data_IF_017667664274
#
_entry.id   IF_017667664274
#
_cell.length_a   1.000
_cell.length_b   1.000
_cell.length_c   1.000
_cell.angle_alpha   90.00
_cell.angle_beta   90.00
_cell.angle_gamma   90.00
#
_symmetry.space_group_name_H-M   'P 1'
#
loop_
_entity.id
_entity.type
_entity.pdbx_description
1 polymer ?
#
# COMPACT_ATOMS: atom_id res chain seq x y z
N UNK A 1 47.40 22.47 45.96
CA UNK A 1 46.51 22.19 45.76
C UNK A 1 46.14 21.21 44.08
N UNK A 2 45.97 20.21 44.10
CA UNK A 2 46.09 20.14 42.69
C UNK A 2 44.45 19.42 42.17
N UNK A 3 44.40 20.23 41.57
CA UNK A 3 43.31 20.18 40.18
C UNK A 3 43.18 19.02 39.50
N UNK A 4 41.86 18.34 39.95
CA UNK A 4 41.36 17.47 39.51
C UNK A 4 41.20 17.43 38.08
N UNK A 5 41.51 17.21 36.86
CA UNK A 5 41.11 17.06 35.86
C UNK A 5 40.35 15.75 35.36
N UNK A 6 38.66 16.27 35.25
CA UNK A 6 37.54 15.31 35.11
C UNK A 6 37.95 14.49 33.26
N UNK A 7 38.38 13.44 32.82
CA UNK A 7 38.80 12.80 31.52
C UNK A 7 37.02 12.83 30.92
N UNK A 8 37.15 14.07 29.82
CA UNK A 8 35.71 13.85 28.55
C UNK A 8 35.51 12.82 27.93
N UNK A 9 36.47 11.40 28.15
CA UNK A 9 36.37 10.35 28.15
C UNK A 9 34.75 9.44 28.56
N UNK A 10 34.67 9.52 29.68
CA UNK A 10 34.05 8.62 30.56
C UNK A 10 32.28 9.20 30.18
N UNK A 11 32.01 10.40 29.87
CA UNK A 11 30.94 11.24 29.67
C UNK A 11 30.10 10.65 28.34
N UNK A 12 30.94 10.49 27.56
CA UNK A 12 30.86 9.49 26.34
C UNK A 12 30.88 8.43 26.16
N UNK A 13 31.31 7.70 26.95
CA UNK A 13 30.98 6.12 27.03
C UNK A 13 29.40 5.81 28.21
N UNK A 14 29.29 6.72 28.83
CA UNK A 14 28.11 6.62 29.29
C UNK A 14 26.80 6.74 28.81
N UNK A 15 27.22 8.01 28.00
CA UNK A 15 26.05 8.16 27.22
C UNK A 15 25.60 6.98 25.87
N UNK A 16 26.90 6.60 25.28
CA UNK A 16 26.89 5.23 24.11
C UNK A 16 26.08 4.34 25.34
N UNK A 17 26.46 3.89 26.27
CA UNK A 17 25.88 2.57 27.26
C UNK A 17 24.18 3.08 27.50
N UNK A 18 23.65 4.24 27.73
CA UNK A 18 22.89 4.75 27.77
C UNK A 18 21.86 4.82 27.04
N UNK A 19 22.43 5.01 25.77
CA UNK A 19 21.83 5.00 24.51
C UNK A 19 21.34 3.06 24.14
N UNK A 20 22.52 2.66 24.27
CA UNK A 20 22.49 0.83 23.79
C UNK A 20 21.29 0.80 24.95
N UNK A 21 20.89 0.75 25.81
CA UNK A 21 20.12 0.21 27.06
C UNK A 21 19.03 0.70 27.03
N UNK A 22 18.65 2.06 26.37
CA UNK A 22 17.48 2.44 25.93
C UNK A 22 16.85 1.77 24.43
N UNK A 23 17.95 1.19 23.85
CA UNK A 23 17.59 0.08 22.69
C UNK A 23 17.42 -0.56 22.88
N UNK A 24 17.84 -1.49 23.75
CA UNK A 24 17.03 -3.10 24.20
C UNK A 24 16.10 -2.75 24.73
N UNK A 25 15.95 -1.79 25.45
CA UNK A 25 14.28 -1.60 26.19
C UNK A 25 13.45 -1.63 25.49
N UNK A 26 13.41 -1.17 24.37
CA UNK A 26 12.50 -0.87 23.36
C UNK A 26 12.09 -1.90 22.13
N UNK A 27 13.13 -2.98 22.41
CA UNK A 27 13.21 -4.30 21.23
C UNK A 27 12.73 -5.47 22.45
N UNK A 28 12.70 -4.92 23.50
CA UNK A 28 12.11 -5.65 24.84
C UNK A 28 10.48 -5.56 24.59
N UNK A 29 10.36 -4.28 24.80
CA UNK A 29 8.75 -3.61 24.49
C UNK A 29 8.13 -4.23 23.28
N UNK A 30 8.91 -4.46 22.02
CA UNK A 30 8.01 -5.09 20.88
C UNK A 30 8.28 -6.32 21.06
N UNK A 31 9.32 -7.09 21.36
CA UNK A 31 9.27 -8.62 21.36
C UNK A 31 7.77 -8.80 22.66
N UNK A 32 7.77 -7.93 23.83
CA UNK A 32 6.11 -8.08 24.69
C UNK A 32 5.17 -8.48 23.14
N UNK A 33 4.96 -7.29 23.07
CA UNK A 33 4.11 -6.75 22.26
C UNK A 33 3.79 -8.20 21.17
N UNK A 34 4.71 -8.45 20.82
CA UNK A 34 4.69 -9.62 19.40
C UNK A 34 4.06 -10.83 20.06
N UNK A 35 4.43 -11.04 21.46
CA UNK A 35 4.27 -12.59 22.40
C UNK A 35 2.45 -12.04 22.65
N UNK A 36 2.03 -11.14 22.96
CA UNK A 36 0.73 -10.37 23.33
C UNK A 36 -0.40 -11.08 22.00
N UNK A 37 0.64 -10.38 21.00
CA UNK A 37 -0.56 -10.26 19.54
C UNK A 37 -0.84 -11.60 19.26
N UNK A 38 0.66 -12.64 19.64
CA UNK A 38 0.46 -14.06 18.97
C UNK A 38 -0.71 -15.03 20.19
N UNK A 39 -0.31 -14.62 21.53
CA UNK A 39 -1.13 -15.04 22.27
C UNK A 39 -2.66 -14.73 22.15
N UNK A 40 -3.16 -13.67 21.37
CA UNK A 40 -4.54 -13.31 21.34
C UNK A 40 -5.18 -14.14 19.77
N UNK A 41 -4.03 -14.04 18.72
CA UNK A 41 -4.58 -14.67 17.54
C UNK A 41 -5.06 -16.18 17.79
N UNK A 42 -3.99 -17.00 18.59
CA UNK A 42 -4.21 -18.54 18.90
C UNK A 42 -5.32 -18.97 19.86
N UNK A 43 -5.96 -17.51 20.75
CA UNK A 43 -7.28 -17.59 21.19
C UNK A 43 -8.39 -17.53 20.07
N UNK A 44 -8.31 -17.07 19.07
CA UNK A 44 -9.08 -16.67 18.29
C UNK A 44 -9.75 -18.26 17.44
N UNK A 45 -8.24 -18.68 17.36
CA UNK A 45 -8.48 -20.02 16.47
C UNK A 45 -9.15 -21.40 16.84
N UNK A 46 -9.58 -21.16 18.45
CA UNK A 46 -10.38 -21.96 19.71
C UNK A 46 -12.03 -21.98 19.18
N UNK A 47 -12.54 -20.66 18.46
CA UNK A 47 -13.88 -20.60 18.41
C UNK A 47 -14.64 -21.59 17.50
N UNK A 48 -15.81 -22.33 17.57
CA UNK A 48 -16.39 -23.05 16.38
C UNK A 48 -17.18 -22.14 15.26
N UNK A 49 -16.22 -22.44 14.47
CA UNK A 49 -17.23 -21.69 13.07
C UNK A 49 -18.78 -22.13 12.71
N UNK A 50 -19.50 -21.12 12.72
CA UNK A 50 -21.10 -21.22 12.70
C UNK A 50 -21.35 -20.37 11.17
N UNK A 51 -21.87 -21.61 10.32
CA UNK A 51 -22.13 -21.34 9.17
C UNK A 51 -23.04 -19.78 9.04
N UNK A 52 -22.69 -19.19 7.90
CA UNK A 52 -23.52 -17.91 7.24
C UNK A 52 -24.42 -18.60 6.49
N UNK A 53 -25.84 -18.82 6.91
CA UNK A 53 -27.13 -18.92 6.17
C UNK A 53 -27.61 -17.70 5.88
N UNK A 54 -27.32 -17.11 4.74
CA UNK A 54 -28.22 -15.96 3.85
C UNK A 54 -29.66 -16.75 3.77
N UNK A 55 -30.74 -15.82 3.82
CA UNK A 55 -31.99 -16.35 3.24
C UNK A 55 -32.82 -14.13 2.94
N UNK A 56 -32.73 -14.42 1.94
CA UNK A 56 -33.31 -12.75 1.81
C UNK A 56 -34.68 -13.53 0.57
N UNK A 57 -35.84 -13.28 0.98
CA UNK A 57 -37.04 -13.50 1.24
C UNK A 57 -38.34 -12.62 1.60
N UNK A 58 -38.87 -11.75 0.85
CA UNK A 58 -39.66 -11.15 -0.02
C UNK A 58 -41.44 -11.10 1.01
N UNK A 59 -41.51 -10.02 1.23
CA UNK A 59 -43.23 -9.58 1.65
C UNK A 59 -43.92 -10.32 1.64
N UNK A 60 -45.04 -9.70 2.81
CA UNK A 60 -46.30 -9.51 2.53
C UNK A 60 -47.01 -8.65 3.12
N UNK A 61 -47.45 -7.41 2.76
CA UNK A 61 -48.53 -6.13 3.71
C UNK A 61 -49.82 -6.79 4.20
N UNK A 62 -50.21 -6.43 5.28
CA UNK A 62 -51.48 -5.79 5.73
C UNK A 62 -51.69 -5.29 7.11
N UNK A 63 -52.31 -3.99 6.58
CA UNK A 63 -53.01 -3.14 7.09
C UNK A 63 -52.76 -2.74 8.74
N UNK A 64 -52.40 -1.81 9.09
CA UNK A 64 -52.02 -0.96 10.04
C UNK A 64 -54.17 -0.34 10.35
N UNK A 65 -54.68 -1.14 11.95
CA UNK A 65 -55.28 0.02 12.63
C UNK A 65 -54.91 0.05 13.91
N UNK A 66 -55.24 1.41 14.35
CA UNK A 66 -54.70 2.26 15.35
C UNK A 66 -55.50 1.82 17.13
N UNK A 67 -54.87 0.90 17.52
CA UNK A 67 -55.37 0.60 19.00
C UNK A 67 -55.21 1.16 20.12
N UNK A 68 -55.88 2.62 20.23
CA UNK A 68 -55.97 3.35 21.62
C UNK A 68 -55.31 2.84 22.66
N UNK A 69 -54.70 3.97 23.36
CA UNK A 69 -53.66 4.12 24.91
C UNK A 69 -54.53 3.19 25.58
N UNK A 70 -54.20 2.86 26.39
CA UNK A 70 -54.29 1.71 27.74
C UNK A 70 -53.32 1.88 28.70
N UNK A 71 -53.07 2.82 29.38
CA UNK A 71 -52.33 2.68 30.45
C UNK A 71 -52.10 1.66 31.69
N UNK A 72 -51.60 1.09 31.60
CA UNK A 72 -50.94 0.28 32.72
C UNK A 72 -50.07 0.13 33.77
N UNK A 73 -50.19 1.17 34.86
CA UNK A 73 -49.43 0.43 35.91
C UNK A 73 -48.20 -0.26 35.96
N UNK A 74 -47.47 1.08 36.73
CA UNK A 74 -45.84 0.59 36.90
C UNK A 74 -46.21 -0.31 37.98
N UNK A 75 -46.03 -1.56 38.21
CA UNK A 75 -45.66 -2.25 39.32
C UNK A 75 -45.39 -4.05 39.09
N UNK A 76 -44.64 -4.30 39.84
CA UNK A 76 -44.21 -5.69 39.28
C UNK A 76 -45.12 -6.83 39.81
N UNK A 77 -45.55 -8.07 38.37
CA UNK A 77 -45.38 -9.26 39.13
C UNK A 77 -44.73 -10.28 38.11
N UNK A 78 -44.11 -10.86 38.31
CA UNK A 78 -42.97 -11.92 38.42
C UNK A 78 -44.05 -12.89 37.78
N UNK A 79 -44.88 -13.30 37.38
CA UNK A 79 -46.03 -13.86 37.74
C UNK A 79 -46.00 -14.51 35.67
N UNK A 80 -46.48 -13.63 34.86
CA UNK A 80 -47.47 -14.32 33.64
C UNK A 80 -46.92 -13.35 32.72
N UNK A 81 -45.52 -13.42 32.46
CA UNK A 81 -45.44 -12.09 31.21
C UNK A 81 -45.54 -12.93 29.87
N UNK A 82 -46.58 -12.83 29.03
CA UNK A 82 -46.81 -13.69 27.40
C UNK A 82 -45.61 -14.54 26.95
N UNK A 83 -45.58 -16.07 27.35
CA UNK A 83 -44.48 -16.21 26.49
C UNK A 83 -43.71 -15.96 25.06
N UNK A 84 -45.05 -15.24 24.05
CA UNK A 84 -44.46 -14.63 23.28
C UNK A 84 -43.06 -13.22 23.29
N UNK A 85 -43.59 -12.45 24.14
CA UNK A 85 -43.65 -11.48 24.76
C UNK A 85 -41.85 -11.91 25.50
N UNK A 86 -41.72 -13.05 26.49
CA UNK A 86 -40.19 -13.95 27.06
C UNK A 86 -39.29 -14.23 25.93
N UNK A 87 -40.16 -14.88 24.85
CA UNK A 87 -39.24 -15.23 23.33
C UNK A 87 -38.48 -13.91 22.71
N UNK A 88 -39.57 -12.82 22.19
CA UNK A 88 -38.98 -12.13 21.79
C UNK A 88 -37.54 -10.96 22.78
N UNK A 89 -37.85 -11.21 24.43
CA UNK A 89 -36.73 -10.57 25.13
C UNK A 89 -35.60 -11.35 25.09
N UNK A 90 -35.49 -13.03 25.01
CA UNK A 90 -34.38 -13.36 24.75
C UNK A 90 -33.61 -13.39 23.86
N UNK A 91 -34.33 -13.64 22.12
CA UNK A 91 -33.89 -12.95 20.95
C UNK A 91 -33.17 -11.60 20.93
N UNK A 92 -33.80 -10.93 21.43
CA UNK A 92 -33.41 -9.19 21.75
C UNK A 92 -32.08 -9.03 22.16
N UNK A 93 -31.79 -9.70 23.27
CA UNK A 93 -30.45 -10.02 24.18
C UNK A 93 -29.90 -10.52 23.55
N UNK A 94 -29.61 -11.47 22.87
CA UNK A 94 -29.09 -12.50 21.63
C UNK A 94 -28.45 -11.74 20.36
N UNK A 95 -29.33 -11.07 19.72
CA UNK A 95 -28.83 -9.84 18.71
C UNK A 95 -28.26 -8.92 18.89
N UNK A 96 -28.44 -8.14 20.54
CA UNK A 96 -27.71 -7.41 21.31
C UNK A 96 -26.08 -7.89 21.25
N UNK A 97 -26.03 -9.27 21.52
CA UNK A 97 -25.27 -9.33 21.74
C UNK A 97 -24.03 -10.06 20.73
N UNK A 98 -24.86 -10.10 19.95
CA UNK A 98 -23.81 -10.16 18.07
C UNK A 98 -23.50 -9.25 17.62
N UNK A 99 -24.44 -8.18 17.77
CA UNK A 99 -24.48 -6.89 17.40
C UNK A 99 -22.89 -6.33 18.49
N UNK A 100 -22.90 -6.10 19.56
CA UNK A 100 -21.94 -5.91 20.30
C UNK A 100 -20.41 -6.46 19.75
N UNK A 101 -20.58 -7.50 19.44
CA UNK A 101 -19.13 -8.64 19.34
C UNK A 101 -18.56 -8.19 17.92
N UNK A 102 -19.14 -8.13 16.78
CA UNK A 102 -19.18 -7.91 15.91
C UNK A 102 -18.93 -6.15 15.77
N UNK A 103 -19.25 -5.13 16.52
CA UNK A 103 -18.79 -3.79 16.35
C UNK A 103 -17.51 -3.69 17.18
N UNK A 104 -17.16 -4.75 18.11
CA UNK A 104 -15.73 -4.84 19.17
C UNK A 104 -14.73 -5.22 17.61
N UNK A 105 -15.14 -6.62 17.03
CA UNK A 105 -14.26 -7.24 16.50
C UNK A 105 -13.84 -5.94 15.08
N UNK A 106 -14.83 -5.15 14.45
CA UNK A 106 -14.52 -4.02 13.60
C UNK A 106 -13.64 -3.05 14.05
N UNK A 107 -13.88 -2.35 15.20
CA UNK A 107 -12.94 -1.23 16.12
C UNK A 107 -11.89 -2.08 16.08
N UNK A 108 -11.60 -3.87 16.68
CA UNK A 108 -9.87 -3.88 16.97
C UNK A 108 -9.68 -4.23 15.21
N UNK A 109 -10.47 -4.22 14.49
CA UNK A 109 -9.60 -4.43 12.60
C UNK A 109 -9.08 -2.97 12.99
N UNK A 110 -9.99 -2.13 12.84
CA UNK A 110 -9.62 -0.38 12.76
C UNK A 110 -8.16 0.01 13.26
N UNK A 111 -8.21 -0.27 14.66
CA UNK A 111 -7.49 -0.19 15.38
C UNK A 111 -6.06 -0.68 15.02
N UNK A 112 -5.61 -1.93 14.04
CA UNK A 112 -5.12 -3.06 13.75
C UNK A 112 -4.13 -2.13 12.49
N UNK A 113 -5.26 -1.80 11.51
CA UNK A 113 -4.93 -0.82 10.20
C UNK A 113 -4.43 0.45 10.20
N UNK A 114 -4.93 1.27 11.69
CA UNK A 114 -4.45 2.14 11.66
C UNK A 114 -3.17 2.28 12.33
N UNK A 115 -2.76 1.15 13.04
CA UNK A 115 -0.87 1.06 13.46
C UNK A 115 -0.66 0.35 11.91
N UNK A 116 -0.73 -0.50 11.14
CA UNK A 116 -0.35 -0.80 10.00
C UNK A 116 -0.44 0.49 8.95
N UNK A 117 -1.29 1.41 8.93
CA UNK A 117 -1.08 2.45 8.22
C UNK A 117 0.05 3.28 8.76
N UNK A 118 0.35 3.74 10.14
CA UNK A 118 1.49 4.45 10.75
C UNK A 118 2.89 3.80 10.08
N UNK A 119 2.68 2.42 10.15
CA UNK A 119 3.89 1.85 9.85
C UNK A 119 4.51 1.86 8.69
N UNK A 120 3.68 1.84 7.62
CA UNK A 120 3.72 2.24 6.11
C UNK A 120 3.95 3.69 5.64
N UNK A 121 3.48 4.92 7.10
CA UNK A 121 3.78 5.73 6.62
C UNK A 121 5.11 6.22 7.06
N UNK A 122 5.93 5.53 8.13
CA UNK A 122 7.10 5.66 8.66
C UNK A 122 8.11 5.33 7.85
N UNK A 123 7.57 4.17 7.64
CA UNK A 123 8.53 3.45 6.26
C UNK A 123 8.88 4.01 4.77
N UNK A 124 7.43 4.61 4.78
CA UNK A 124 8.00 5.34 4.02
C UNK A 124 8.47 6.78 3.26
N UNK A 125 8.49 7.34 4.92
CA UNK A 125 9.54 8.08 5.31
C UNK A 125 10.72 8.28 5.36
N UNK A 126 11.15 7.36 5.98
CA UNK A 126 12.60 6.34 5.66
C UNK A 126 13.15 5.84 4.32
N UNK A 127 12.16 5.49 3.56
CA UNK A 127 12.91 5.18 2.17
C UNK A 127 12.92 6.90 1.47
N UNK A 128 11.86 7.20 1.56
CA UNK A 128 12.13 9.02 0.94
C UNK A 128 13.60 9.46 1.66
N UNK A 129 13.78 9.52 3.22
CA UNK A 129 15.02 10.15 3.39
C UNK A 129 16.46 8.80 3.19
N UNK A 130 15.93 7.60 2.87
CA UNK A 130 17.37 6.72 2.21
C UNK A 130 17.25 6.85 0.71
N UNK A 131 16.86 7.52 -0.04
CA UNK A 131 16.48 8.32 -1.54
C UNK A 131 16.02 7.00 -2.70
N UNK A 132 15.85 5.66 -2.19
CA UNK A 132 15.02 4.67 -2.58
C UNK A 132 13.68 4.89 -3.44
N UNK A 133 12.98 6.11 -2.98
CA UNK A 133 11.98 6.65 -3.68
C UNK A 133 12.05 7.99 -4.47
N UNK A 134 12.85 8.17 -4.90
CA UNK A 134 12.67 9.82 -5.35
C UNK A 134 12.87 9.22 -7.30
N UNK A 135 11.63 9.56 -7.78
CA UNK A 135 11.67 9.30 -9.40
C UNK A 135 12.96 10.24 -10.36
N UNK A 136 13.91 9.29 -10.57
CA UNK A 136 15.30 9.97 -10.89
C UNK A 136 16.60 9.58 -10.17
N UNK A 137 16.44 8.73 -8.88
CA UNK A 137 17.70 8.34 -8.03
C UNK A 137 18.33 7.00 -8.79
N UNK A 138 18.49 7.42 -10.22
CA UNK A 138 19.32 6.09 -10.94
C UNK A 138 20.58 5.83 -10.76
N UNK A 139 21.19 5.98 -9.35
CA UNK A 139 22.77 5.83 -8.86
C UNK A 139 22.72 5.00 -7.96
N UNK A 140 21.63 4.48 -7.14
CA UNK A 140 22.03 3.13 -6.52
C UNK A 140 21.86 1.47 -6.90
N UNK A 141 22.31 1.74 -8.06
CA UNK A 141 22.28 0.31 -8.59
C UNK A 141 23.42 -0.33 -8.57
N UNK A 142 24.52 0.88 -8.19
CA UNK A 142 25.74 -0.32 -7.85
C UNK A 142 26.30 -0.70 -6.71
N UNK A 143 25.41 -0.50 -5.22
CA UNK A 143 25.88 -1.02 -4.07
C UNK A 143 24.65 -2.34 -3.36
N UNK A 144 24.40 -3.49 -4.02
CA UNK A 144 24.16 -4.66 -3.74
C UNK A 144 23.39 -4.74 -2.09
N UNK A 145 22.66 -3.87 -2.41
CA UNK A 145 20.92 -4.41 -1.60
C UNK A 145 19.94 -4.59 -1.97
N UNK A 146 19.96 -6.41 -2.41
CA UNK A 146 18.54 -6.59 -2.65
C UNK A 146 17.58 -5.99 -1.97
N UNK A 147 16.74 -5.77 -3.15
CA UNK A 147 15.35 -5.05 -2.64
C UNK A 147 14.31 -6.01 -1.43
N UNK A 148 14.36 -5.03 -0.05
CA UNK A 148 13.37 -5.38 0.82
C UNK A 148 12.56 -4.05 1.17
N UNK A 149 12.02 -3.80 0.21
CA UNK A 149 11.00 -2.63 0.55
C UNK A 149 10.08 -2.32 -0.95
N UNK A 150 9.38 -2.00 -1.04
CA UNK A 150 7.92 -1.80 -1.09
C UNK A 150 7.26 -2.69 -1.32
N UNK A 151 5.79 -2.83 0.06
CA UNK A 151 4.98 -3.82 -0.56
C UNK A 151 4.77 -5.52 -0.82
N UNK A 152 4.96 -6.43 -0.21
CA UNK A 152 4.73 -7.78 -0.46
C UNK A 152 4.77 -8.26 -2.13
N UNK A 153 5.38 -7.81 -2.54
CA UNK A 153 5.61 -8.35 -4.19
C UNK A 153 6.71 -8.78 -4.37
N UNK A 154 7.28 -10.02 -3.66
CA UNK A 154 8.37 -10.78 -4.04
C UNK A 154 8.74 -11.47 -5.19
N UNK A 155 8.61 -10.57 -6.48
CA UNK A 155 7.83 -10.47 -7.52
C UNK A 155 8.26 -9.42 -9.16
N UNK A 156 8.65 -8.50 -8.26
CA UNK A 156 8.97 -7.76 -9.79
C UNK A 156 10.06 -9.05 -10.38
N UNK A 157 9.43 -9.38 -11.57
CA UNK A 157 10.02 -10.45 -12.44
C UNK A 157 11.73 -10.01 -12.67
N UNK A 158 12.45 -10.58 -12.61
CA UNK A 158 14.07 -9.87 -12.88
C UNK A 158 14.03 -9.05 -13.85
N UNK A 159 13.21 -9.56 -14.76
CA UNK A 159 12.91 -8.86 -16.10
C UNK A 159 12.59 -7.83 -15.86
N UNK A 160 11.22 -7.28 -15.27
CA UNK A 160 10.70 -5.60 -15.22
C UNK A 160 11.59 -4.87 -14.73
N UNK A 161 12.32 -5.41 -13.52
CA UNK A 161 13.11 -4.46 -13.09
C UNK A 161 14.67 -4.14 -13.65
N UNK A 162 14.89 -5.16 -14.91
CA UNK A 162 15.96 -4.77 -15.80
C UNK A 162 15.49 -3.71 -17.29
N UNK A 163 13.77 -4.29 -17.40
CA UNK A 163 13.62 -3.23 -18.35
C UNK A 163 13.31 -2.06 -17.75
N UNK A 164 13.45 -1.58 -16.46
CA UNK A 164 13.33 0.02 -16.05
C UNK A 164 14.56 0.37 -16.59
N UNK A 165 15.65 -0.54 -16.04
CA UNK A 165 17.00 0.13 -15.87
C UNK A 165 17.45 0.60 -17.76
N UNK A 166 17.16 -0.54 -18.23
CA UNK A 166 17.49 -0.23 -20.35
C UNK A 166 16.66 1.06 -20.75
N UNK A 167 15.34 0.99 -19.90
CA UNK A 167 14.30 2.09 -20.33
C UNK A 167 14.91 3.61 -19.95
N UNK A 168 15.57 3.78 -18.43
CA UNK A 168 15.98 4.90 -18.08
C UNK A 168 17.49 5.19 -19.43
N UNK A 169 18.45 4.22 -19.01
CA UNK A 169 19.32 4.85 -20.33
C UNK A 169 19.17 4.76 -21.43
N UNK A 170 17.66 4.28 -22.06
CA UNK A 170 17.24 4.70 -23.39
C UNK A 170 17.28 6.08 -24.05
N UNK A 171 16.27 6.61 -22.47
CA UNK A 171 15.96 8.20 -22.17
C UNK A 171 16.94 8.93 -22.10
N UNK A 172 18.02 8.48 -21.16
CA UNK A 172 19.43 9.56 -21.57
C UNK A 172 20.09 9.48 -22.89
N UNK A 173 20.19 8.38 -23.38
CA UNK A 173 20.67 8.52 -24.92
C UNK A 173 19.55 9.05 -25.79
N UNK A 174 18.31 8.90 -25.69
CA UNK A 174 17.67 9.65 -26.55
C UNK A 174 17.40 11.41 -26.23
N UNK A 175 17.69 11.88 -25.05
CA UNK A 175 17.66 13.30 -24.93
C UNK A 175 19.30 13.51 -25.12
N UNK A 176 20.07 13.00 -25.25
CA UNK A 176 21.23 13.53 -26.14
C UNK A 176 21.15 13.65 -27.70
N UNK A 177 20.94 12.43 -28.13
CA UNK A 177 20.31 12.71 -29.69
C UNK A 177 19.58 13.53 -29.51
N UNK A 178 18.32 14.10 -28.84
CA UNK A 178 17.60 15.11 -29.60
C UNK A 178 18.49 16.62 -29.06
N UNK A 179 19.58 16.59 -28.19
CA UNK A 179 19.87 17.52 -28.01
C UNK A 179 21.00 18.07 -29.09
N UNK A 180 21.77 17.09 -29.72
CA UNK A 180 22.73 16.89 -30.89
C UNK A 180 22.05 17.58 -32.06
N UNK A 181 20.86 16.45 -32.50
CA UNK A 181 20.06 16.96 -33.45
C UNK A 181 19.90 18.54 -33.57
N UNK A 182 18.90 18.93 -32.39
CA UNK A 182 18.93 20.26 -32.35
C UNK A 182 20.00 21.17 -32.81
N UNK A 183 21.31 20.94 -31.83
CA UNK A 183 22.33 21.78 -31.89
C UNK A 183 22.83 21.53 -33.64
N UNK A 184 22.59 20.45 -34.13
CA UNK A 184 23.09 20.17 -35.60
C UNK A 184 21.96 21.55 -36.87
N UNK A 185 20.81 21.91 -35.98
CA UNK A 185 19.50 22.46 -36.58
C UNK A 185 20.22 23.80 -36.92
N UNK A 186 20.34 24.06 -35.44
CA UNK A 186 20.56 25.76 -34.99
C UNK A 186 21.92 25.60 -35.69
N UNK A 187 22.61 25.12 -36.27
CA UNK A 187 24.04 25.16 -36.99
C UNK A 187 23.90 25.47 -38.37
N UNK A 188 22.76 24.94 -38.77
CA UNK A 188 22.77 24.80 -40.05
C UNK A 188 23.65 24.18 -41.12
N UNK A 189 23.79 23.13 -40.55
CA UNK A 189 24.71 21.92 -40.98
C UNK A 189 23.92 21.36 -42.44
N UNK A 190 24.96 21.24 -43.33
CA UNK A 190 24.45 20.91 -44.90
C UNK A 190 23.86 19.60 -44.60
N UNK A 191 22.83 19.17 -45.45
CA UNK A 191 21.98 18.14 -45.50
C UNK A 191 22.24 16.93 -45.23
N UNK A 192 23.57 16.33 -45.66
CA UNK A 192 24.15 15.53 -45.59
C UNK A 192 24.80 15.21 -44.19
N UNK A 193 25.08 15.77 -43.33
CA UNK A 193 25.10 15.71 -42.02
C UNK A 193 23.94 15.49 -41.18
N UNK A 194 22.95 16.75 -41.35
CA UNK A 194 21.89 16.55 -40.59
C UNK A 194 21.12 15.21 -40.64
N UNK A 195 21.02 14.36 -42.26
CA UNK A 195 20.18 13.31 -42.39
C UNK A 195 21.45 12.07 -41.39
N UNK A 196 22.66 11.79 -41.42
CA UNK A 196 23.24 11.15 -40.19
C UNK A 196 22.54 11.45 -38.84
N UNK A 197 22.09 12.75 -38.22
CA UNK A 197 21.51 12.69 -37.27
C UNK A 197 20.04 12.05 -37.13
N UNK A 198 19.69 12.38 -38.40
CA UNK A 198 18.10 11.63 -38.00
C UNK A 198 18.22 10.18 -38.22
N UNK A 199 18.78 9.72 -39.20
CA UNK A 199 19.19 7.99 -39.31
C UNK A 199 19.09 7.75 -37.54
N UNK A 200 20.63 8.42 -37.23
CA UNK A 200 20.52 8.04 -35.69
C UNK A 200 19.59 7.85 -34.68
N UNK A 201 18.36 8.98 -34.64
CA UNK A 201 17.62 9.22 -33.63
C UNK A 201 15.86 8.18 -34.24
N UNK A 202 16.22 7.64 -35.59
CA UNK A 202 15.42 6.62 -36.07
C UNK A 202 15.69 5.42 -35.55
N UNK A 203 17.08 5.28 -35.96
CA UNK A 203 17.54 3.77 -35.25
C UNK A 203 17.39 3.05 -33.43
N UNK A 204 17.65 4.68 -33.50
CA UNK A 204 17.51 4.67 -31.55
C UNK A 204 15.86 4.47 -31.58
N UNK A 205 15.64 4.47 -32.03
CA UNK A 205 13.67 4.44 -31.90
C UNK A 205 13.31 2.94 -32.52
N UNK A 206 14.49 2.30 -32.59
CA UNK A 206 13.97 0.46 -33.05
C UNK A 206 14.46 0.16 -31.42
N UNK A 207 15.69 0.50 -30.86
CA UNK A 207 16.13 -0.07 -29.54
C UNK A 207 14.52 0.19 -28.69
N UNK A 208 14.03 1.39 -28.24
CA UNK A 208 12.59 1.14 -27.52
C UNK A 208 11.47 0.59 -28.20
N UNK A 209 11.43 0.06 -29.29
CA UNK A 209 10.81 -0.72 -30.09
C UNK A 209 10.86 -2.30 -29.36
N UNK A 210 12.98 -2.85 -29.45
CA UNK A 210 13.00 -3.65 -29.05
C UNK A 210 12.72 -4.12 -27.34
N UNK A 211 13.34 -3.21 -27.13
CA UNK A 211 13.31 -3.43 -25.37
C UNK A 211 11.92 -3.28 -24.95
N UNK A 212 10.61 -2.81 -25.61
CA UNK A 212 9.47 -2.84 -24.92
C UNK A 212 9.04 -4.57 -25.79
N UNK A 213 9.44 -4.98 -26.95
CA UNK A 213 8.99 -6.34 -27.18
C UNK A 213 9.41 -7.61 -25.90
N UNK A 214 10.44 -6.94 -25.48
CA UNK A 214 10.98 -7.76 -24.18
C UNK A 214 10.14 -8.15 -23.45
N UNK A 215 9.78 -6.83 -22.79
CA UNK A 215 9.02 -7.06 -21.53
C UNK A 215 7.20 -7.35 -22.13
N UNK A 216 7.21 -7.20 -23.82
CA UNK A 216 5.01 -7.21 -23.52
C UNK A 216 5.62 -9.34 -23.42
N UNK A 217 6.83 -9.63 -23.95
CA UNK A 217 6.25 -11.19 -23.88
C UNK A 217 6.44 -12.35 -22.44
N UNK A 218 7.38 -10.85 -21.40
CA UNK A 218 7.22 -11.48 -19.90
C UNK A 218 6.71 -11.27 -19.03
N UNK A 219 5.81 -9.79 -19.02
CA UNK A 219 5.77 -8.93 -18.32
C UNK A 219 4.37 -7.76 -18.59
N UNK A 220 3.25 -7.88 -19.87
CA UNK A 220 2.64 -7.41 -20.22
C UNK A 220 1.76 -6.16 -19.36
N UNK A 221 1.81 -6.37 -17.95
CA UNK A 221 1.43 -5.59 -16.64
C UNK A 221 2.09 -4.32 -16.35
N UNK A 222 3.65 -4.69 -16.50
CA UNK A 222 4.30 -3.83 -16.36
C UNK A 222 4.90 -2.67 -17.24
N UNK A 223 4.22 -3.42 -18.18
CA UNK A 223 4.49 -2.64 -19.77
C UNK A 223 3.25 -1.37 -19.48
N UNK A 224 1.86 -2.19 -19.09
CA UNK A 224 0.85 -0.99 -19.11
C UNK A 224 1.06 0.22 -17.89
N UNK A 225 1.20 -0.46 -16.78
CA UNK A 225 0.71 -0.12 -15.69
C UNK A 225 1.76 0.15 -14.46
N UNK A 226 3.69 -0.15 -15.14
CA UNK A 226 4.50 -0.09 -14.31
C UNK A 226 5.33 1.48 -14.04
N UNK A 227 6.12 1.74 -13.19
CA UNK A 227 6.48 2.85 -12.58
C UNK A 227 7.55 3.64 -14.21
N UNK A 228 7.85 3.20 -15.14
CA UNK A 228 8.82 3.53 -16.12
C UNK A 228 8.31 4.63 -16.92
N UNK A 229 6.90 5.23 -17.12
CA UNK A 229 6.41 6.11 -17.47
C UNK A 229 6.13 6.91 -16.06
N UNK A 230 6.06 8.41 -16.53
CA UNK A 230 5.78 10.16 -15.86
C UNK A 230 4.53 9.48 -15.15
N UNK A 231 4.11 10.65 -14.33
CA UNK A 231 2.57 10.62 -14.19
C UNK A 231 1.67 11.33 -15.15
N UNK A 232 2.19 12.14 -15.77
CA UNK A 232 2.20 12.94 -16.99
C UNK A 232 2.11 11.92 -18.13
N UNK A 233 2.68 11.35 -19.02
CA UNK A 233 2.52 9.99 -19.89
C UNK A 233 1.74 9.35 -19.50
N UNK A 234 1.21 8.91 -18.55
CA UNK A 234 0.06 8.11 -17.90
C UNK A 234 -0.89 8.68 -17.76
N UNK A 235 -1.40 10.34 -17.51
CA UNK A 235 -2.55 10.87 -17.60
C UNK A 235 -2.70 10.86 -19.67
N UNK A 236 -1.63 11.47 -20.12
CA UNK A 236 -2.04 11.31 -21.70
C UNK A 236 -2.25 10.08 -22.74
N UNK A 237 -2.38 8.77 -22.04
CA UNK A 237 -2.71 7.46 -22.32
C UNK A 237 -4.03 7.65 -21.79
N UNK A 238 -4.89 8.23 -21.19
CA UNK A 238 -5.93 7.69 -21.18
C UNK A 238 -6.88 8.92 -22.07
N UNK A 239 -6.00 9.88 -22.14
CA UNK A 239 -7.15 11.44 -23.21
C UNK A 239 -6.95 11.00 -24.71
N UNK A 240 -5.70 10.42 -25.23
CA UNK A 240 -5.03 10.26 -26.05
C UNK A 240 -5.16 9.29 -26.84
N UNK A 241 -4.86 7.97 -25.62
CA UNK A 241 -4.97 6.60 -26.46
C UNK A 241 -5.97 5.77 -26.69
N UNK A 242 -5.61 4.40 -27.27
CA UNK A 242 -6.37 3.55 -27.88
C UNK A 242 -7.74 3.57 -26.83
N UNK A 243 -8.79 3.58 -27.68
CA UNK A 243 -10.63 3.69 -27.78
C UNK A 243 -11.26 2.14 -27.44
N UNK A 244 -11.28 1.60 -26.91
CA UNK A 244 -11.72 0.62 -27.20
C UNK A 244 -13.01 0.60 -27.63
N UNK A 245 -14.09 2.23 -27.02
CA UNK A 245 -15.34 1.89 -27.95
C UNK A 245 -15.25 2.35 -29.42
N UNK A 246 -14.16 2.50 -29.70
CA UNK A 246 -14.24 2.75 -31.80
C UNK A 246 -14.18 1.88 -32.12
N UNK A 247 -13.57 0.20 -31.75
CA UNK A 247 -13.10 -1.08 -31.89
C UNK A 247 -14.22 -1.85 -31.98
N UNK A 248 -15.25 -1.83 -31.19
CA UNK A 248 -16.44 -2.47 -30.94
C UNK A 248 -17.70 -1.80 -31.60
N UNK A 249 -17.98 -2.00 -32.82
CA UNK A 249 -19.10 -2.06 -34.08
C UNK A 249 -19.96 -3.14 -34.15
#
# INVERSE_FOLDING_TARGET
MPSGRSSPDYHHQQQQQAAAAAMEELAAGSRRQQQEHHLHLQHQQQQPAFATAESAGVSNNKDVKPLTKKEHKRGLSTGERDPKTLRRLAQNREAARKSRLRKKAYIQQLESSRIRLAQIEQELHSARAQGVLYPGSSLLAEQGIAGKGIGGIDGLSSEAAMFDVEYARWQEEHNRLMYELRAALQQHLPEGELQMYVESCLAHHDEVLAIKDAVIKGDVFHLISGVWRSPAERCFLWLGGFRPSEVIK
#
